data_IF_081875066998
#
_entry.id   IF_081875066998
#
_cell.length_a   1.000
_cell.length_b   1.000
_cell.length_c   1.000
_cell.angle_alpha   90.00
_cell.angle_beta   90.00
_cell.angle_gamma   90.00
#
_symmetry.space_group_name_H-M   'P 1'
#
loop_
_entity.id
_entity.type
_entity.pdbx_description
1 polymer ?
#
# COMPACT_ATOMS: atom_id res chain seq x y z
N UNK A 1 52.26 11.09 -58.27
CA UNK A 1 50.83 10.36 -57.86
C UNK A 1 50.66 10.65 -56.21
N UNK A 2 50.22 12.14 -56.00
CA UNK A 2 49.60 12.36 -54.58
C UNK A 2 48.42 12.06 -53.90
N UNK A 3 48.57 10.66 -52.78
CA UNK A 3 47.50 10.43 -52.32
C UNK A 3 46.77 11.44 -51.35
N UNK A 4 45.79 11.90 -51.29
CA UNK A 4 45.34 12.61 -50.22
C UNK A 4 44.56 11.45 -49.46
N UNK A 5 44.78 11.48 -47.99
CA UNK A 5 44.65 10.73 -46.69
C UNK A 5 42.85 11.19 -46.41
N UNK A 6 41.85 11.06 -46.79
CA UNK A 6 40.93 12.18 -45.93
C UNK A 6 40.34 11.22 -44.31
N UNK A 7 40.99 11.77 -43.27
CA UNK A 7 40.09 11.75 -42.10
C UNK A 7 39.30 11.79 -41.83
N UNK A 8 38.57 10.54 -42.04
CA UNK A 8 36.64 11.29 -41.38
C UNK A 8 37.10 11.27 -39.92
N UNK A 9 36.79 12.67 -39.54
CA UNK A 9 36.37 12.72 -37.89
C UNK A 9 35.16 12.69 -37.38
N UNK A 10 34.73 11.37 -37.27
CA UNK A 10 33.65 11.06 -36.44
C UNK A 10 33.16 11.86 -35.49
N UNK A 11 32.29 12.73 -35.33
CA UNK A 11 31.82 13.30 -34.22
C UNK A 11 30.58 12.09 -33.17
N UNK A 12 31.53 11.66 -32.80
CA UNK A 12 30.62 10.97 -31.36
C UNK A 12 29.59 11.81 -30.01
N UNK A 13 28.50 12.56 -30.73
CA UNK A 13 27.46 12.64 -29.92
C UNK A 13 27.38 11.04 -29.07
N UNK A 14 27.09 11.93 -27.56
CA UNK A 14 26.90 10.68 -26.78
C UNK A 14 25.15 11.10 -27.34
N UNK A 15 24.95 10.52 -27.85
CA UNK A 15 22.74 10.03 -27.45
C UNK A 15 23.21 9.56 -26.41
N UNK A 16 22.41 10.27 -25.12
CA UNK A 16 21.83 9.61 -24.16
C UNK A 16 20.47 8.80 -24.50
N UNK A 17 21.06 7.76 -24.52
CA UNK A 17 19.75 6.74 -24.78
C UNK A 17 19.23 6.97 -23.53
N UNK A 18 17.91 7.70 -23.53
CA UNK A 18 17.11 7.50 -21.74
C UNK A 18 16.14 6.26 -22.45
N UNK A 19 16.26 5.21 -21.69
CA UNK A 19 15.17 3.89 -21.70
C UNK A 19 13.80 4.25 -21.83
N UNK A 20 13.47 3.77 -22.65
CA UNK A 20 12.00 3.88 -23.10
C UNK A 20 10.98 3.76 -21.59
N UNK A 21 9.81 4.23 -21.34
CA UNK A 21 9.39 4.65 -19.93
C UNK A 21 10.12 4.69 -19.08
N UNK A 22 10.73 5.69 -18.93
CA UNK A 22 11.50 6.46 -17.45
C UNK A 22 10.52 7.91 -16.88
N UNK A 23 10.54 8.11 -15.91
CA UNK A 23 10.09 8.86 -15.37
C UNK A 23 11.25 10.33 -15.36
N UNK A 24 10.93 11.16 -16.19
CA UNK A 24 12.04 12.65 -16.18
C UNK A 24 11.31 13.73 -15.13
N UNK A 25 12.07 14.58 -15.01
CA UNK A 25 11.11 15.81 -14.36
C UNK A 25 11.28 16.86 -15.91
N UNK A 26 9.72 17.41 -15.69
CA UNK A 26 9.65 18.51 -17.07
C UNK A 26 10.21 20.02 -16.87
N UNK A 27 10.28 20.59 -17.60
CA UNK A 27 10.64 22.11 -17.87
C UNK A 27 12.05 22.58 -16.91
N UNK A 28 12.76 21.45 -17.26
CA UNK A 28 14.12 21.80 -16.04
C UNK A 28 14.36 22.07 -15.10
N UNK A 29 13.10 21.25 -14.61
CA UNK A 29 12.80 21.28 -12.74
C UNK A 29 14.04 20.85 -12.41
N UNK A 30 14.34 21.46 -10.67
CA UNK A 30 15.20 20.48 -10.05
C UNK A 30 14.42 19.61 -9.05
N UNK A 31 13.17 19.74 -9.13
CA UNK A 31 12.78 19.33 -8.47
C UNK A 31 10.91 18.58 -8.63
N UNK A 32 10.60 17.23 -8.12
CA UNK A 32 8.78 17.32 -8.26
C UNK A 32 8.11 16.62 -7.29
N UNK A 33 7.68 17.72 -6.32
CA UNK A 33 6.73 16.95 -5.06
C UNK A 33 5.42 16.59 -5.49
N UNK A 34 5.46 15.28 -4.96
CA UNK A 34 3.78 14.58 -5.38
C UNK A 34 3.46 13.86 -3.98
N UNK A 35 2.00 14.78 -3.54
CA UNK A 35 1.56 14.62 -2.61
C UNK A 35 0.35 13.03 -2.82
N UNK A 36 0.61 12.52 -1.41
CA UNK A 36 0.08 11.08 -1.39
C UNK A 36 -0.43 10.79 -0.72
N UNK A 37 -1.61 9.44 -0.66
CA UNK A 37 -2.08 9.05 0.54
C UNK A 37 -1.84 7.68 1.25
N UNK A 38 -1.71 7.56 2.40
CA UNK A 38 -0.88 6.47 3.34
C UNK A 38 -2.22 5.82 3.63
N UNK A 39 -2.61 4.75 3.46
CA UNK A 39 -3.72 3.36 3.84
C UNK A 39 -2.65 2.50 4.15
N UNK A 40 -2.83 1.67 5.37
CA UNK A 40 -2.51 0.57 6.04
C UNK A 40 -0.85 0.52 5.55
N UNK A 41 -0.35 1.47 5.79
CA UNK A 41 1.25 1.46 5.58
C UNK A 41 1.21 1.22 3.84
N UNK A 42 0.54 1.50 3.30
CA UNK A 42 0.63 1.66 2.10
C UNK A 42 0.77 3.18 0.95
N UNK A 43 1.54 3.40 0.14
CA UNK A 43 1.64 4.85 -0.72
C UNK A 43 0.68 4.38 -2.04
N UNK A 44 -0.32 5.26 -1.93
CA UNK A 44 -1.29 5.72 -3.08
C UNK A 44 -1.05 7.02 -3.42
N UNK A 45 -0.52 7.38 -5.22
CA UNK A 45 -0.15 8.31 -5.89
C UNK A 45 -1.33 8.75 -6.94
N UNK A 46 -1.17 9.88 -7.39
CA UNK A 46 -2.25 10.19 -8.73
C UNK A 46 -1.25 9.94 -9.70
N UNK A 47 -1.75 9.08 -10.88
CA UNK A 47 -0.50 9.43 -11.89
C UNK A 47 -2.04 9.65 -13.08
N UNK A 48 -1.83 10.51 -14.28
CA UNK A 48 -2.40 11.00 -14.85
C UNK A 48 -2.01 9.41 -16.42
N UNK A 49 -2.57 8.29 -17.05
CA UNK A 49 -2.20 7.79 -17.95
C UNK A 49 -2.98 8.24 -18.92
N UNK A 50 -2.64 8.21 -20.16
CA UNK A 50 -3.10 9.11 -21.74
C UNK A 50 -4.42 10.11 -21.15
N UNK A 51 -3.64 11.19 -20.11
CA UNK A 51 -4.54 12.42 -19.79
C UNK A 51 -5.39 12.07 -18.76
N UNK A 52 -5.75 10.83 -18.47
CA UNK A 52 -7.11 10.14 -17.57
C UNK A 52 -6.07 10.00 -15.79
N UNK A 53 -6.52 10.88 -14.96
CA UNK A 53 -5.90 10.60 -13.63
C UNK A 53 -6.78 9.50 -12.57
N UNK A 54 -5.75 8.55 -12.51
CA UNK A 54 -5.60 7.43 -11.87
C UNK A 54 -5.06 7.39 -10.48
N UNK A 55 -5.05 6.55 -9.28
CA UNK A 55 -4.61 6.00 -8.56
C UNK A 55 -3.82 5.25 -8.75
N UNK A 56 -2.80 5.01 -7.98
CA UNK A 56 -1.38 3.83 -8.06
C UNK A 56 -1.00 3.93 -7.02
N UNK A 57 -0.79 2.47 -6.61
CA UNK A 57 -0.12 2.15 -5.35
C UNK A 57 1.44 2.20 -6.20
N UNK A 58 2.62 2.86 -5.12
CA UNK A 58 3.60 2.93 -5.72
C UNK A 58 4.32 1.93 -4.33
N UNK A 59 5.20 0.56 -5.86
CA UNK A 59 5.73 -0.53 -5.52
C UNK A 59 7.00 -0.52 -5.72
N UNK A 60 8.02 -1.06 -5.07
CA UNK A 60 9.48 -1.08 -5.67
C UNK A 60 9.83 -2.44 -5.54
N UNK A 61 8.91 -3.43 -5.39
CA UNK A 61 8.38 -4.87 -5.54
C UNK A 61 8.12 -5.37 -6.59
N UNK A 62 7.44 -4.43 -7.59
CA UNK A 62 7.33 -4.69 -8.99
C UNK A 62 7.88 -3.94 -9.99
N UNK A 63 8.19 -4.93 -11.28
CA UNK A 63 9.09 -3.78 -12.18
C UNK A 63 8.40 -2.96 -13.20
N UNK A 64 7.04 -3.94 -13.66
CA UNK A 64 6.40 -3.29 -14.47
C UNK A 64 5.34 -2.34 -14.22
N UNK A 65 4.86 -1.49 -14.66
CA UNK A 65 3.42 -0.22 -14.44
C UNK A 65 2.22 -1.48 -15.04
N UNK A 66 1.55 -1.63 -13.89
CA UNK A 66 -0.05 -2.31 -13.99
C UNK A 66 -1.11 -1.74 -13.70
N UNK A 67 -2.29 -2.10 -14.67
CA UNK A 67 -3.53 -1.52 -14.86
C UNK A 67 -4.56 -2.62 -14.37
N UNK A 68 -5.25 -2.95 -13.23
CA UNK A 68 -6.66 -3.49 -12.78
C UNK A 68 -7.54 -3.17 -12.79
N UNK A 69 -8.00 -1.91 -12.26
CA UNK A 69 -9.16 -1.27 -11.81
C UNK A 69 -9.64 -0.18 -12.58
N UNK A 70 -10.75 0.19 -13.38
CA UNK A 70 -11.28 1.72 -13.96
C UNK A 70 -12.71 1.88 -13.54
N UNK A 71 -13.18 2.97 -13.19
CA UNK A 71 -14.39 2.90 -12.60
C UNK A 71 -15.32 2.82 -13.63
N UNK A 72 -16.21 2.85 -13.78
CA UNK A 72 -17.46 3.12 -15.25
C UNK A 72 -17.25 4.45 -15.86
N UNK A 73 -16.89 5.53 -15.17
CA UNK A 73 -16.99 6.88 -15.47
C UNK A 73 -15.38 7.23 -16.52
N UNK A 74 -14.59 6.35 -16.37
CA UNK A 74 -13.23 6.49 -16.97
C UNK A 74 -12.74 5.71 -17.73
N UNK A 75 -12.83 6.14 -19.41
CA UNK A 75 -12.11 5.63 -20.70
C UNK A 75 -11.06 6.32 -20.71
N UNK A 76 -9.84 5.07 -20.80
CA UNK A 76 -8.66 5.62 -21.09
C UNK A 76 -8.17 4.53 -21.98
N UNK A 77 -8.01 5.42 -23.55
CA UNK A 77 -6.98 5.16 -24.51
C UNK A 77 -5.94 4.41 -24.42
N UNK A 78 -5.61 3.03 -25.06
CA UNK A 78 -4.46 2.66 -25.03
C UNK A 78 -3.84 2.28 -26.20
N UNK A 79 -2.69 2.28 -26.26
CA UNK A 79 -1.82 2.18 -27.60
C UNK A 79 -1.10 1.01 -28.42
N UNK A 80 -1.10 0.40 -28.91
CA UNK A 80 -0.46 -0.48 -29.71
C UNK A 80 -0.61 -1.82 -28.70
N UNK A 81 -2.41 -2.45 -28.48
CA UNK A 81 -2.40 -3.41 -27.09
C UNK A 81 -2.23 -4.63 -27.98
N UNK A 82 -2.20 -5.72 -26.99
CA UNK A 82 -1.39 -6.87 -27.82
C UNK A 82 -2.05 -7.71 -25.97
N UNK A 83 -2.91 -8.97 -26.39
CA UNK A 83 -3.14 -9.66 -25.90
C UNK A 83 -2.07 -10.57 -25.23
N UNK A 84 -2.08 -10.98 -24.17
CA UNK A 84 -1.10 -11.59 -23.22
C UNK A 84 -1.44 -12.60 -22.08
N UNK A 85 -0.65 -13.52 -21.55
CA UNK A 85 -0.99 -14.29 -20.23
C UNK A 85 -0.26 -13.65 -19.06
N UNK A 86 -0.38 -13.40 -18.04
CA UNK A 86 0.17 -12.89 -16.70
C UNK A 86 0.16 -14.04 -15.56
N UNK A 87 1.17 -13.86 -14.68
CA UNK A 87 1.23 -14.54 -13.51
C UNK A 87 2.02 -13.81 -12.48
N UNK A 88 0.53 -14.21 -11.16
CA UNK A 88 1.35 -13.04 -10.32
C UNK A 88 1.46 -14.19 -9.01
N UNK A 89 1.47 -13.27 -7.53
CA UNK A 89 1.53 -13.91 -6.21
C UNK A 89 0.12 -14.44 -6.12
N UNK A 90 0.01 -15.72 -5.35
CA UNK A 90 -1.09 -16.26 -4.90
C UNK A 90 -1.41 -17.34 -5.48
N UNK A 91 -1.85 -17.83 -6.79
CA UNK A 91 -2.31 -19.16 -7.41
C UNK A 91 -1.05 -19.79 -8.48
N UNK A 92 -1.44 -20.76 -8.91
CA UNK A 92 -0.85 -21.05 -10.63
C UNK A 92 -1.21 -20.62 -11.59
N UNK A 93 -2.41 -20.06 -11.56
CA UNK A 93 -3.36 -19.47 -12.94
C UNK A 93 -3.25 -18.66 -13.23
N UNK A 94 -2.82 -18.36 -14.59
CA UNK A 94 -2.82 -17.61 -15.75
C UNK A 94 -4.12 -16.54 -16.02
N UNK A 95 -3.74 -15.45 -15.17
CA UNK A 95 -4.77 -14.27 -16.04
C UNK A 95 -4.66 -13.89 -17.23
N UNK A 96 -5.53 -13.24 -17.70
CA UNK A 96 -5.96 -12.62 -19.20
C UNK A 96 -5.20 -11.38 -18.90
N UNK A 97 -4.70 -10.92 -19.70
CA UNK A 97 -4.23 -9.58 -19.76
C UNK A 97 -3.93 -8.85 -21.22
N UNK A 98 -3.61 -7.40 -20.97
CA UNK A 98 -3.25 -6.46 -22.41
C UNK A 98 -1.90 -6.22 -22.07
N UNK A 99 -0.90 -6.16 -22.75
CA UNK A 99 0.11 -5.15 -23.27
C UNK A 99 0.01 -3.70 -24.18
N UNK A 100 0.12 -2.66 -23.32
CA UNK A 100 0.16 -1.59 -24.38
C UNK A 100 1.81 -0.68 -24.19
N UNK A 101 1.53 -0.28 -25.13
CA UNK A 101 2.71 0.51 -25.43
C UNK A 101 2.66 2.17 -25.95
N UNK A 102 3.60 2.90 -25.99
CA UNK A 102 3.57 4.38 -26.28
C UNK A 102 2.51 4.86 -25.57
N UNK A 103 2.20 4.62 -24.14
CA UNK A 103 1.53 5.45 -23.04
C UNK A 103 1.93 6.98 -22.46
N UNK A 104 1.93 7.80 -22.35
CA UNK A 104 1.92 8.76 -21.72
C UNK A 104 1.34 8.68 -20.16
N UNK A 105 2.51 8.76 -19.41
CA UNK A 105 2.11 8.83 -17.85
C UNK A 105 2.72 10.10 -17.03
N UNK A 106 1.91 10.34 -17.14
CA UNK A 106 2.27 12.29 -16.00
C UNK A 106 2.20 12.36 -14.55
N UNK A 107 2.70 12.72 -13.50
CA UNK A 107 2.25 13.28 -11.99
C UNK A 107 3.11 14.10 -11.42
N UNK A 108 2.49 15.42 -11.10
CA UNK A 108 3.24 16.59 -10.66
C UNK A 108 4.41 16.98 -10.92
N UNK A 109 5.06 17.21 -12.20
CA UNK A 109 5.69 17.90 -12.93
C UNK A 109 7.14 16.61 -13.20
N UNK A 110 5.95 15.29 -13.53
CA UNK A 110 7.27 13.85 -13.88
C UNK A 110 6.29 13.71 -15.12
N UNK A 111 7.37 13.44 -15.94
CA UNK A 111 6.80 12.59 -17.16
C UNK A 111 7.21 11.50 -17.75
N UNK A 112 6.53 10.58 -17.81
CA UNK A 112 7.09 9.38 -18.94
C UNK A 112 6.37 9.50 -20.06
N UNK A 113 7.60 9.16 -21.38
CA UNK A 113 6.78 9.02 -22.79
C UNK A 113 7.36 7.42 -23.07
N UNK A 114 6.55 7.43 -24.05
CA UNK A 114 6.15 5.63 -24.51
C UNK A 114 6.38 4.63 -23.45
N UNK A 115 5.38 4.99 -22.73
CA UNK A 115 5.58 3.81 -21.58
C UNK A 115 4.96 2.41 -21.55
N UNK A 116 5.27 1.54 -20.84
CA UNK A 116 5.17 0.06 -21.08
C UNK A 116 3.81 0.01 -19.96
N UNK A 117 2.68 -0.05 -20.37
CA UNK A 117 1.33 -0.54 -19.07
C UNK A 117 0.95 -1.54 -19.92
N UNK A 118 0.97 -3.00 -18.30
CA UNK A 118 0.03 -4.27 -18.29
C UNK A 118 -1.30 -3.55 -18.07
N UNK A 119 -2.26 -3.95 -18.30
CA UNK A 119 -3.70 -3.97 -18.03
C UNK A 119 -4.42 -5.76 -17.49
N UNK A 120 -4.95 -5.51 -16.64
CA UNK A 120 -5.24 -6.72 -16.00
C UNK A 120 -6.82 -6.74 -16.31
N UNK A 121 -7.07 -8.07 -16.95
CA UNK A 121 -8.85 -8.14 -17.39
C UNK A 121 -9.67 -8.78 -16.28
N UNK A 122 -8.73 -9.22 -15.34
CA UNK A 122 -9.67 -10.58 -14.30
C UNK A 122 -10.40 -9.50 -13.30
N UNK A 123 -11.53 -9.58 -12.93
CA UNK A 123 -12.22 -8.71 -12.40
C UNK A 123 -12.90 -9.46 -10.84
N UNK A 124 -11.84 -10.60 -10.80
CA UNK A 124 -11.92 -11.17 -9.16
C UNK A 124 -10.82 -10.22 -8.46
N UNK A 125 -9.79 -9.62 -9.01
CA UNK A 125 -9.08 -8.13 -8.71
C UNK A 125 -9.20 -7.65 -8.11
N UNK A 126 -9.64 -7.19 -6.90
CA UNK A 126 -10.38 -5.71 -6.66
C UNK A 126 -9.45 -5.71 -5.45
N UNK A 127 -8.56 -5.23 -5.69
CA UNK A 127 -7.30 -4.22 -4.90
C UNK A 127 -8.26 -3.11 -3.88
N UNK A 128 -9.07 -2.76 -4.63
CA UNK A 128 -9.76 -0.92 -4.45
C UNK A 128 -10.48 -1.72 -2.79
N UNK A 129 -11.36 -2.56 -3.20
CA UNK A 129 -12.27 -3.18 -2.10
C UNK A 129 -12.03 -3.24 -0.94
N UNK A 130 -10.48 -4.41 -0.68
CA UNK A 130 -9.14 -4.51 0.29
C UNK A 130 -9.14 -2.86 0.86
N UNK A 131 -8.22 -2.27 0.34
CA UNK A 131 -7.76 -1.41 0.78
C UNK A 131 -8.87 0.30 1.21
N UNK A 132 -10.59 0.57 0.73
CA UNK A 132 -11.54 1.02 0.74
C UNK A 132 -11.06 2.43 0.16
N UNK A 133 -10.39 2.63 -1.09
CA UNK A 133 -10.63 3.59 -1.75
C UNK A 133 -10.22 3.27 -3.15
N UNK A 134 -10.82 3.93 -4.37
CA UNK A 134 -10.32 3.53 -5.72
C UNK A 134 -8.88 2.92 -5.51
N UNK A 135 -8.06 1.96 -6.34
CA UNK A 135 -6.70 1.72 -6.68
C UNK A 135 -7.36 0.97 -8.08
N UNK A 136 -6.56 1.90 -9.14
CA UNK A 136 -6.64 1.34 -10.54
C UNK A 136 -5.32 0.31 -11.23
N UNK A 137 -4.15 1.13 -10.23
CA UNK A 137 -2.98 0.67 -10.93
C UNK A 137 -1.75 0.06 -9.94
N UNK A 138 -0.75 -0.41 -10.12
CA UNK A 138 0.44 -0.56 -9.49
C UNK A 138 1.63 0.42 -10.29
N UNK A 139 2.82 1.03 -9.47
CA UNK A 139 4.15 2.05 -10.28
C UNK A 139 5.31 1.50 -9.13
N UNK A 140 5.77 0.70 -10.27
CA UNK A 140 7.38 0.44 -9.75
C UNK A 140 8.71 1.10 -10.11
N UNK A 141 9.46 0.06 -10.38
CA UNK A 141 10.48 0.47 -10.70
C UNK A 141 11.15 1.38 -11.72
N UNK A 142 10.25 1.62 -12.64
CA UNK A 142 10.26 2.84 -13.94
C UNK A 142 10.13 4.11 -13.20
N UNK A 143 9.59 4.18 -11.68
CA UNK A 143 9.23 5.31 -11.20
C UNK A 143 10.71 5.72 -10.09
N UNK A 144 11.45 4.38 -10.03
CA UNK A 144 12.67 4.94 -9.15
C UNK A 144 13.81 4.70 -9.89
N UNK A 145 13.90 4.07 -11.45
CA UNK A 145 15.26 3.72 -11.97
C UNK A 145 15.76 4.68 -12.26
N UNK A 146 15.69 5.99 -12.70
CA UNK A 146 16.55 7.04 -12.69
C UNK A 146 16.52 8.37 -12.15
N UNK A 147 15.65 8.01 -10.79
CA UNK A 147 15.16 9.05 -10.32
C UNK A 147 16.00 9.06 -8.40
N UNK A 148 16.25 10.20 -7.67
CA UNK A 148 16.45 10.33 -6.56
C UNK A 148 15.32 10.79 -5.74
N UNK A 149 14.86 9.23 -4.54
CA UNK A 149 13.28 9.60 -4.73
C UNK A 149 13.44 9.46 -3.12
N UNK A 150 13.18 10.88 -2.70
CA UNK A 150 12.77 10.83 -0.86
C UNK A 150 11.29 10.81 -0.89
N UNK A 151 11.51 10.32 -0.08
CA UNK A 151 9.72 10.18 0.84
C UNK A 151 9.30 9.87 2.28
N UNK A 152 8.63 11.24 2.29
CA UNK A 152 8.54 11.87 3.66
C UNK A 152 7.17 11.44 4.22
N UNK A 153 6.66 10.15 5.32
CA UNK A 153 5.58 10.01 5.18
C UNK A 153 4.70 10.45 6.23
N UNK A 154 5.18 11.55 7.54
CA UNK A 154 4.93 11.80 8.10
C UNK A 154 4.04 14.00 7.25
N UNK A 155 5.18 13.94 6.05
CA UNK A 155 4.09 15.18 5.51
C UNK A 155 3.31 14.95 4.49
N UNK A 156 3.21 13.07 4.19
CA UNK A 156 2.51 12.46 3.12
C UNK A 156 2.96 12.81 1.40
N UNK A 157 4.39 13.11 1.25
CA UNK A 157 4.64 13.29 0.19
C UNK A 157 6.10 13.09 -0.24
N UNK A 158 6.57 12.37 -1.67
CA UNK A 158 7.30 12.17 -2.23
C UNK A 158 8.45 13.13 -3.01
N UNK A 159 9.18 13.41 -3.41
CA UNK A 159 10.32 14.46 -3.84
C UNK A 159 10.77 13.90 -4.47
N UNK A 160 11.05 13.95 -5.66
CA UNK A 160 11.86 13.23 -6.67
C UNK A 160 12.79 14.87 -7.15
N UNK A 161 13.81 14.43 -6.83
CA UNK A 161 15.24 15.37 -7.29
C UNK A 161 16.45 15.05 -8.03
N UNK A 162 16.66 16.16 -8.47
CA UNK A 162 17.84 16.11 -9.78
C UNK A 162 18.85 16.08 -8.58
N UNK A 163 19.86 15.15 -8.68
CA UNK A 163 21.16 14.95 -7.64
C UNK A 163 22.02 16.22 -7.72
N UNK A 164 22.65 16.77 -6.70
CA UNK A 164 23.96 18.17 -7.06
C UNK A 164 24.28 17.68 -5.49
N UNK A 165 25.46 18.79 -5.44
CA UNK A 165 25.88 18.82 -4.37
C UNK A 165 25.58 18.96 -2.92
N UNK A 166 24.93 20.26 -2.81
CA UNK A 166 24.03 20.72 -1.95
C UNK A 166 23.24 19.49 -1.18
N UNK A 167 22.32 19.14 -1.82
CA UNK A 167 21.32 17.91 -1.40
C UNK A 167 22.66 16.48 -0.91
N UNK A 168 23.65 16.36 -1.64
CA UNK A 168 23.91 15.25 -1.16
C UNK A 168 24.90 15.63 0.04
N UNK A 169 25.62 16.61 -0.41
CA UNK A 169 26.16 17.47 1.71
C UNK A 169 25.03 17.11 2.30
N UNK A 170 23.58 17.56 2.31
CA UNK A 170 22.59 17.34 3.45
C UNK A 170 22.10 15.65 3.57
N UNK A 171 22.14 14.98 2.71
CA UNK A 171 21.72 13.33 3.02
C UNK A 171 23.08 12.49 3.98
N UNK A 172 24.63 12.97 3.55
CA UNK A 172 25.63 13.01 4.10
C UNK A 172 25.36 13.41 5.74
N UNK A 173 25.10 14.13 6.10
CA UNK A 173 25.25 15.06 7.25
C UNK A 173 23.75 14.63 8.40
N UNK A 174 22.80 13.99 7.69
CA UNK A 174 21.11 14.01 7.90
C UNK A 174 20.63 12.79 8.06
N UNK A 175 21.28 11.58 7.38
CA UNK A 175 20.61 10.84 6.96
C UNK A 175 22.29 9.25 7.21
N UNK A 176 21.49 7.91 7.68
CA UNK A 176 22.65 7.07 7.85
C UNK A 176 22.48 6.52 6.10
N UNK A 177 23.38 6.13 5.39
CA UNK A 177 23.48 5.71 4.41
C UNK A 177 23.58 4.36 4.35
N UNK A 178 23.21 3.47 3.58
CA UNK A 178 23.01 1.77 3.97
C UNK A 178 23.50 1.52 2.31
N UNK A 179 23.94 0.83 1.78
CA UNK A 179 24.29 -0.25 0.71
C UNK A 179 23.26 -0.69 0.23
N UNK A 180 22.75 -0.80 -0.90
CA UNK A 180 21.66 -1.49 -0.89
C UNK A 180 22.10 -2.09 -2.69
N UNK A 181 21.72 -2.94 -2.62
CA UNK A 181 21.26 -4.49 -4.34
C UNK A 181 20.43 -3.66 -5.41
N UNK A 182 20.42 -3.79 -6.35
CA UNK A 182 19.60 -3.81 -7.42
C UNK A 182 19.67 -4.85 -8.59
N UNK A 183 18.58 -5.70 -7.65
CA UNK A 183 18.71 -7.13 -8.65
C UNK A 183 17.34 -7.37 -9.24
N UNK A 184 17.17 -7.84 -10.48
CA UNK A 184 15.69 -7.97 -11.34
C UNK A 184 14.61 -6.75 -10.94
N UNK A 185 15.68 -5.49 -11.38
CA UNK A 185 14.86 -4.37 -11.33
C UNK A 185 14.52 -3.95 -9.34
N UNK A 186 14.61 -4.80 -8.68
CA UNK A 186 14.26 -4.50 -7.48
C UNK A 186 15.34 -4.40 -6.38
N UNK A 187 14.63 -3.58 -5.43
CA UNK A 187 16.11 -3.35 -4.47
C UNK A 187 15.46 -3.68 -3.26
N UNK A 188 17.42 -4.17 -2.78
CA UNK A 188 17.33 -5.37 -1.46
C UNK A 188 18.49 -4.78 -0.72
N UNK A 189 18.47 -5.07 0.62
CA UNK A 189 19.37 -4.36 1.38
C UNK A 189 19.60 -5.64 1.95
N UNK A 190 21.28 -5.98 2.95
CA UNK A 190 21.65 -7.12 3.79
C UNK A 190 20.89 -6.35 5.15
N UNK A 191 20.92 -6.98 5.90
CA UNK A 191 20.52 -6.69 7.66
C UNK A 191 20.52 -8.14 8.26
N UNK A 192 20.20 -7.51 9.54
CA UNK A 192 19.77 -9.10 10.51
C UNK A 192 18.64 -9.18 11.29
N UNK A 193 18.14 -10.87 11.34
CA UNK A 193 17.24 -11.06 12.07
C UNK A 193 17.92 -11.93 13.51
N UNK A 194 16.99 -11.34 14.42
CA UNK A 194 17.76 -12.05 15.72
C UNK A 194 15.92 -12.64 15.92
N UNK A 195 16.34 -14.59 16.10
CA UNK A 195 14.93 -15.35 15.76
C UNK A 195 15.80 -16.48 16.56
N UNK A 196 15.01 -17.13 18.00
CA UNK A 196 15.27 -17.60 19.23
C UNK A 196 16.75 -17.65 19.88
N UNK A 197 17.01 -15.90 19.98
CA UNK A 197 18.34 -15.35 20.42
C UNK A 197 19.68 -15.54 19.66
N UNK A 198 18.90 -16.10 18.20
CA UNK A 198 19.89 -16.34 16.82
C UNK A 198 20.14 -15.59 15.98
N UNK A 199 21.43 -14.41 15.64
CA UNK A 199 21.39 -13.77 14.96
C UNK A 199 21.86 -14.49 13.19
N UNK A 200 20.89 -13.87 12.52
CA UNK A 200 20.51 -14.52 10.65
C UNK A 200 20.79 -13.30 10.01
N UNK A 201 22.07 -13.70 9.14
CA UNK A 201 22.36 -12.66 7.72
C UNK A 201 20.79 -12.20 7.49
N UNK A 202 20.25 -11.57 7.16
CA UNK A 202 19.08 -11.46 5.80
C UNK A 202 19.35 -10.32 4.61
N UNK A 203 19.54 -10.98 3.59
CA UNK A 203 18.80 -10.39 2.37
C UNK A 203 17.59 -10.20 1.79
N UNK A 204 16.88 -9.01 2.36
CA UNK A 204 15.45 -8.20 2.08
C UNK A 204 15.05 -7.66 0.92
N UNK A 205 13.95 -7.86 0.17
CA UNK A 205 13.46 -7.04 -0.73
C UNK A 205 13.08 -6.22 0.08
N UNK A 206 13.57 -4.80 -0.33
CA UNK A 206 12.73 -3.00 0.34
C UNK A 206 11.58 -2.85 -0.70
N UNK A 207 10.19 -3.11 -0.08
CA UNK A 207 9.09 -3.82 -0.58
C UNK A 207 7.79 -2.75 0.37
N UNK A 208 7.52 -1.42 -0.83
CA UNK A 208 7.08 -0.66 -0.37
C UNK A 208 5.48 -0.45 -0.73
N UNK A 209 4.87 -1.87 -1.65
CA UNK A 209 3.59 -2.32 -1.78
C UNK A 209 3.48 -3.19 -0.59
N UNK A 210 4.46 -3.64 -0.08
CA UNK A 210 3.61 -4.62 1.54
C UNK A 210 3.47 -3.94 2.53
N UNK A 211 2.18 -3.71 3.19
CA UNK A 211 1.55 -3.53 4.31
C UNK A 211 2.67 -3.82 5.37
N UNK A 212 2.96 -4.50 5.70
CA UNK A 212 3.94 -5.54 6.78
C UNK A 212 4.85 -5.11 7.32
N UNK A 213 5.70 -5.45 8.24
CA UNK A 213 6.97 -4.77 8.46
C UNK A 213 7.98 -5.70 8.28
N UNK A 214 7.85 -7.10 8.26
CA UNK A 214 8.60 -8.04 7.63
C UNK A 214 7.85 -9.03 7.38
N UNK A 215 8.25 -9.61 5.81
CA UNK A 215 8.14 -11.04 5.76
C UNK A 215 9.20 -11.88 5.84
N UNK A 216 9.37 -13.15 6.30
CA UNK A 216 10.33 -14.22 6.02
C UNK A 216 9.87 -15.15 5.90
N UNK A 217 10.57 -15.88 4.51
CA UNK A 217 10.66 -17.22 4.02
C UNK A 217 10.76 -17.94 5.16
N UNK A 218 10.02 -19.23 5.14
CA UNK A 218 11.07 -20.60 5.64
C UNK A 218 11.61 -21.25 5.12
N UNK A 219 13.19 -21.49 5.83
CA UNK A 219 14.09 -22.19 4.95
C UNK A 219 14.58 -22.80 6.71
N UNK A 220 15.90 -24.00 6.36
CA UNK A 220 16.42 -24.48 7.21
C UNK A 220 16.79 -23.92 8.58
N UNK A 221 17.30 -22.37 8.23
CA UNK A 221 18.10 -21.42 9.31
C UNK A 221 16.99 -21.31 9.96
N UNK A 222 15.34 -20.63 9.60
CA UNK A 222 14.72 -19.90 10.21
C UNK A 222 13.21 -20.64 10.10
N UNK A 223 13.35 -21.30 11.31
CA UNK A 223 11.71 -22.01 11.43
C UNK A 223 10.30 -20.88 11.68
N UNK A 224 9.71 -21.44 11.63
CA UNK A 224 8.39 -20.89 12.21
C UNK A 224 8.59 -20.69 13.64
N UNK A 225 8.64 -19.71 14.85
CA UNK A 225 8.38 -19.64 15.84
C UNK A 225 7.26 -20.30 16.50
N UNK A 226 7.81 -20.95 18.11
CA UNK A 226 6.66 -21.97 18.39
C UNK A 226 5.00 -20.81 18.88
N UNK A 227 5.34 -19.53 19.09
CA UNK A 227 4.15 -18.62 19.37
C UNK A 227 3.89 -18.06 18.37
N UNK A 228 2.89 -18.52 17.35
CA UNK A 228 2.17 -18.16 16.22
C UNK A 228 0.61 -18.39 16.11
N UNK A 229 0.18 -17.54 15.14
CA UNK A 229 -1.01 -18.00 14.41
C UNK A 229 -1.16 -18.12 13.01
N UNK A 230 -2.04 -18.47 12.07
CA UNK A 230 -2.69 -18.75 10.89
C UNK A 230 -3.08 -17.34 11.02
N UNK A 231 -3.36 -16.33 9.61
CA UNK A 231 -3.42 -14.98 9.47
C UNK A 231 -3.40 -15.45 7.76
N UNK A 232 -4.64 -14.31 7.09
CA UNK A 232 -4.42 -14.18 6.15
C UNK A 232 -3.27 -13.03 5.84
N UNK A 233 -2.62 -13.12 5.00
CA UNK A 233 -1.27 -11.69 4.91
C UNK A 233 -1.39 -10.82 3.78
N UNK A 234 -2.35 -10.67 2.77
CA UNK A 234 -2.91 -10.27 1.94
C UNK A 234 -3.36 -10.58 0.41
N UNK A 235 -3.43 -9.96 -0.65
CA UNK A 235 -4.09 -10.48 -1.81
C UNK A 235 -3.00 -10.01 -2.94
N UNK A 236 -2.37 -10.78 -3.91
CA UNK A 236 -1.79 -10.86 -4.57
C UNK A 236 -2.62 -11.05 -5.86
N UNK A 237 -2.07 -10.61 -7.17
CA UNK A 237 -2.82 -10.99 -8.72
C UNK A 237 -3.46 -12.34 -8.60
N UNK A 238 -2.61 -13.54 -8.26
CA UNK A 238 -3.41 -14.67 -8.47
C UNK A 238 -4.04 -15.20 -7.38
N UNK A 239 -4.44 -14.58 -6.58
CA UNK A 239 -5.37 -14.94 -5.45
C UNK A 239 -4.67 -14.71 -3.66
N UNK A 240 -5.12 -15.19 -2.68
CA UNK A 240 -5.36 -15.00 -1.62
C UNK A 240 -3.73 -15.39 -0.73
N UNK A 241 -3.27 -14.68 -0.09
CA UNK A 241 -1.97 -15.00 0.31
C UNK A 241 -1.89 -15.32 1.83
N UNK A 242 -1.70 -16.74 1.96
CA UNK A 242 -2.12 -17.29 3.56
C UNK A 242 -0.82 -17.41 3.88
N UNK A 243 -0.47 -17.69 5.52
CA UNK A 243 0.62 -17.98 5.87
C UNK A 243 0.22 -17.76 8.14
N UNK A 244 1.86 -17.02 8.48
CA UNK A 244 1.54 -17.34 9.69
C UNK A 244 1.58 -16.27 10.65
N UNK A 245 1.56 -15.41 11.20
CA UNK A 245 1.88 -14.66 12.19
C UNK A 245 2.68 -14.82 13.57
N UNK A 246 4.28 -14.28 14.01
CA UNK A 246 4.93 -14.37 14.76
C UNK A 246 5.67 -12.92 15.65
N UNK A 247 5.93 -13.37 17.01
CA UNK A 247 6.99 -12.01 16.97
C UNK A 247 8.44 -12.98 17.12
N UNK A 248 9.25 -12.27 16.75
CA UNK A 248 10.88 -12.46 16.47
C UNK A 248 11.50 -11.49 17.74
N UNK A 249 12.79 -11.65 18.17
CA UNK A 249 13.56 -11.09 19.16
C UNK A 249 13.91 -9.45 18.54
N UNK A 250 14.22 -9.22 17.67
CA UNK A 250 15.18 -8.41 17.06
C UNK A 250 15.06 -8.35 15.75
N UNK A 251 14.53 -7.17 15.14
CA UNK A 251 15.68 -6.69 13.73
C UNK A 251 16.38 -5.86 13.51
N UNK A 252 17.40 -5.89 12.74
CA UNK A 252 18.26 -4.59 12.67
C UNK A 252 18.58 -4.30 11.31
N UNK A 253 18.95 -2.88 11.29
CA UNK A 253 18.81 -2.57 9.88
C UNK A 253 20.17 -1.32 10.13
N UNK A 254 21.11 -1.97 10.10
CA UNK A 254 22.65 -1.23 10.01
C UNK A 254 22.20 -0.82 11.67
N UNK A 255 22.22 0.66 12.40
CA UNK A 255 22.53 0.91 13.51
C UNK A 255 20.61 0.54 14.42
N UNK A 256 19.99 0.85 12.98
CA UNK A 256 18.54 0.82 13.76
C UNK A 256 17.63 -0.63 13.85
N UNK A 257 17.63 -0.64 15.36
CA UNK A 257 17.19 -1.88 15.92
C UNK A 257 15.40 -1.70 16.22
N UNK A 258 14.55 -3.06 15.82
CA UNK A 258 13.39 -3.10 16.33
C UNK A 258 12.94 -3.76 16.66
N UNK A 259 12.81 -3.67 18.05
CA UNK A 259 12.52 -4.82 19.25
C UNK A 259 10.97 -6.02 19.22
N UNK A 260 11.08 -7.18 19.40
CA UNK A 260 10.12 -7.93 19.22
C UNK A 260 8.62 -7.30 18.42
N UNK A 261 9.44 -7.42 17.13
CA UNK A 261 8.82 -6.62 15.62
C UNK A 261 7.83 -8.22 15.22
N UNK A 262 6.31 -7.61 14.84
CA UNK A 262 5.17 -8.82 13.58
C UNK A 262 6.77 -9.27 12.61
N UNK A 263 6.32 -10.20 12.69
CA UNK A 263 7.17 -10.84 11.52
C UNK A 263 5.67 -12.17 10.79
N UNK A 264 5.63 -11.93 9.50
CA UNK A 264 4.64 -12.93 8.15
C UNK A 264 5.37 -13.97 7.80
N UNK A 265 5.01 -15.24 7.69
CA UNK A 265 5.69 -16.02 7.30
C UNK A 265 4.57 -16.59 6.15
N UNK A 266 4.59 -15.96 4.90
CA UNK A 266 3.99 -16.94 3.51
C UNK A 266 4.30 -18.15 3.76
N UNK A 267 2.99 -18.97 3.28
CA UNK A 267 2.76 -20.29 3.22
C UNK A 267 4.09 -20.76 1.59
N UNK A 268 4.60 -21.51 1.51
CA UNK A 268 5.50 -21.80 0.50
C UNK A 268 4.32 -22.27 -1.11
N UNK A 269 2.90 -22.55 -0.90
CA UNK A 269 2.19 -22.32 -1.84
C UNK A 269 2.05 -20.83 -2.42
N UNK A 270 1.86 -20.02 -1.59
CA UNK A 270 1.96 -18.94 -1.72
C UNK A 270 2.52 -17.87 -2.40
N UNK A 271 4.00 -18.38 -1.96
CA UNK A 271 5.31 -17.54 -2.53
C UNK A 271 5.64 -18.66 -3.75
N UNK A 272 5.43 -19.89 -4.16
CA UNK A 272 6.14 -20.47 -5.08
C UNK A 272 6.23 -19.91 -6.76
N UNK A 273 5.74 -18.82 -6.96
CA UNK A 273 5.84 -18.00 -7.77
C UNK A 273 6.37 -17.31 -7.94
N UNK A 274 7.24 -16.34 -6.63
CA UNK A 274 8.17 -15.66 -6.75
C UNK A 274 9.36 -15.78 -7.34
N UNK A 275 9.68 -15.50 -8.47
CA UNK A 275 11.34 -15.26 -8.99
C UNK A 275 12.06 -15.10 -8.02
N UNK A 276 12.45 -15.81 -7.14
CA UNK A 276 14.00 -15.32 -5.90
C UNK A 276 14.79 -14.98 -6.45
N UNK A 277 15.98 -14.24 -5.84
CA UNK A 277 17.33 -13.79 -5.95
C UNK A 277 17.89 -14.70 -5.13
N UNK A 278 19.41 -15.03 -5.42
CA UNK A 278 20.10 -15.84 -4.50
C UNK A 278 20.07 -15.25 -2.86
N UNK A 279 20.40 -15.78 -2.67
CA UNK A 279 20.12 -15.25 -0.77
C UNK A 279 18.89 -14.80 -0.27
N UNK A 280 18.13 -14.18 -0.76
CA UNK A 280 16.79 -13.68 -0.05
C UNK A 280 16.10 -14.31 0.50
N UNK A 281 15.74 -13.78 1.91
CA UNK A 281 14.58 -14.67 2.87
C UNK A 281 13.80 -14.29 3.33
N UNK A 282 13.34 -12.57 2.58
CA UNK A 282 12.08 -12.16 2.79
C UNK A 282 11.83 -11.25 2.28
N UNK A 283 11.09 -9.85 2.60
CA UNK A 283 10.91 -8.53 2.44
C UNK A 283 10.87 -7.54 3.64
N UNK A 284 11.23 -6.27 3.71
CA UNK A 284 10.80 -5.06 4.51
C UNK A 284 9.69 -4.38 4.07
N UNK A 285 8.60 -4.15 4.80
CA UNK A 285 7.61 -3.35 4.45
C UNK A 285 7.02 -2.22 4.53
N UNK A 286 6.06 -1.75 4.57
CA UNK A 286 5.70 -0.21 4.85
C UNK A 286 5.93 0.33 6.55
N UNK A 287 4.95 -0.59 7.40
CA UNK A 287 5.15 -1.13 8.41
C UNK A 287 6.77 -0.51 9.33
N UNK A 288 7.21 -0.95 8.64
CA UNK A 288 9.06 -0.27 9.18
C UNK A 288 9.03 0.61 7.88
N UNK A 289 9.12 0.99 7.01
CA UNK A 289 9.85 2.23 6.14
C UNK A 289 8.69 3.46 6.47
N UNK A 290 7.85 3.43 7.08
CA UNK A 290 7.18 4.49 7.36
C UNK A 290 7.98 5.27 8.55
N UNK A 291 8.52 4.25 9.39
CA UNK A 291 9.17 4.90 10.46
C UNK A 291 10.45 6.14 10.23
N UNK A 292 10.47 6.27 9.10
CA UNK A 292 11.74 6.85 8.11
C UNK A 292 11.52 7.89 7.59
N UNK A 293 12.00 9.01 6.73
CA UNK A 293 11.88 9.74 6.10
C UNK A 293 13.39 9.04 5.49
N UNK A 294 12.98 8.42 4.05
CA UNK A 294 13.82 7.72 3.81
C UNK A 294 14.62 8.23 1.94
N UNK A 295 15.59 7.98 1.55
CA UNK A 295 15.58 8.52 0.14
C UNK A 295 16.02 7.21 -0.62
N UNK A 296 15.92 7.09 -1.86
CA UNK A 296 16.32 5.50 -2.84
C UNK A 296 16.77 6.01 -3.84
N UNK A 297 18.24 5.61 -4.11
CA UNK A 297 19.10 5.64 -5.31
C UNK A 297 18.98 4.66 -5.67
N UNK A 298 18.83 4.40 -7.11
CA UNK A 298 18.89 3.09 -7.65
C UNK A 298 20.36 2.99 -8.30
N UNK A 299 20.62 4.48 -8.77
CA UNK A 299 21.66 4.48 -9.87
C UNK A 299 23.09 4.26 -8.68
N UNK A 300 22.93 5.07 -7.78
CA UNK A 300 24.00 4.56 -6.95
C UNK A 300 24.12 3.59 -5.72
N UNK A 301 22.96 2.70 -5.86
CA UNK A 301 22.44 1.62 -5.06
C UNK A 301 22.63 1.98 -3.54
N UNK A 302 22.13 2.49 -3.72
CA UNK A 302 22.46 3.76 -2.28
C UNK A 302 20.89 3.87 -1.48
N UNK A 303 20.40 3.59 -0.24
CA UNK A 303 19.44 3.96 0.42
C UNK A 303 19.84 4.87 1.73
N UNK A 304 19.10 5.82 1.83
CA UNK A 304 19.14 6.89 3.14
C UNK A 304 18.56 6.64 3.99
N UNK A 305 18.47 6.84 5.50
CA UNK A 305 17.59 6.29 6.32
C UNK A 305 17.31 7.30 7.41
N UNK A 306 16.46 8.32 7.71
CA UNK A 306 16.41 8.90 8.74
C UNK A 306 15.13 8.92 9.74
N UNK A 307 15.51 8.51 10.96
CA UNK A 307 14.14 7.99 12.16
C UNK A 307 13.66 9.68 11.71
N UNK A 308 12.05 9.16 11.72
CA UNK A 308 10.68 9.82 12.04
C UNK A 308 10.42 9.90 13.51
N UNK A 309 8.96 10.45 13.59
CA UNK A 309 8.76 10.86 14.71
C UNK A 309 8.01 9.51 14.58
N UNK A 310 7.40 7.94 13.83
CA UNK A 310 6.54 6.81 14.08
C UNK A 310 8.11 6.24 14.63
N UNK A 311 8.80 5.98 14.87
CA UNK A 311 10.23 5.24 15.11
C UNK A 311 9.81 4.07 15.73
N UNK A 312 9.91 4.78 16.99
CA UNK A 312 9.21 4.20 18.42
C UNK A 312 8.06 3.62 18.35
N UNK A 313 6.70 3.29 17.49
CA UNK A 313 5.69 3.26 17.36
C UNK A 313 5.78 1.68 17.58
N UNK A 314 4.76 1.04 18.38
CA UNK A 314 4.86 -0.53 18.89
C UNK A 314 4.14 -1.02 17.62
N UNK A 315 4.70 -2.05 17.30
CA UNK A 315 4.30 -2.95 16.06
C UNK A 315 2.73 -3.91 16.69
N UNK A 316 1.78 -3.40 15.98
CA UNK A 316 0.50 -4.11 16.40
C UNK A 316 -0.10 -5.29 15.13
N UNK A 317 -0.80 -5.70 15.35
CA UNK A 317 -1.80 -6.47 14.07
C UNK A 317 -3.25 -6.24 14.57
N UNK A 318 -4.18 -7.23 13.79
CA UNK A 318 -5.77 -7.33 13.90
C UNK A 318 -5.61 -8.58 15.13
N UNK A 319 -6.58 -7.84 16.36
CA UNK A 319 -6.48 -8.58 17.17
C UNK A 319 -7.81 -9.06 17.39
N UNK A 320 -8.67 -8.84 16.63
CA UNK A 320 -9.80 -9.89 16.10
C UNK A 320 -10.22 -10.50 15.90
N UNK A 321 -9.30 -10.80 15.07
CA UNK A 321 -9.24 -12.05 13.72
C UNK A 321 -10.48 -12.28 12.73
N UNK A 322 -10.74 -10.43 12.63
CA UNK A 322 -11.71 -10.81 11.02
C UNK A 322 -11.11 -9.56 10.13
N UNK A 323 -11.28 -10.13 8.80
CA UNK A 323 -11.03 -9.30 7.80
C UNK A 323 -11.95 -8.80 7.17
N UNK A 324 -12.05 -7.41 6.99
CA UNK A 324 -12.98 -6.48 6.27
C UNK A 324 -13.09 -5.96 5.25
N UNK A 325 -13.73 -5.87 4.29
CA UNK A 325 -13.72 -5.67 2.62
C UNK A 325 -14.66 -4.43 2.82
N UNK A 326 -14.90 -3.05 1.62
CA UNK A 326 -15.89 -2.97 0.84
C UNK A 326 -16.49 -3.62 0.18
N UNK A 327 -17.87 -3.80 0.41
CA UNK A 327 -18.87 -4.57 -0.46
C UNK A 327 -19.98 -3.65 -0.78
N UNK A 328 -19.66 -2.49 -1.86
CA UNK A 328 -20.11 -2.07 -2.80
C UNK A 328 -20.82 -0.82 -1.79
N UNK A 329 -21.87 0.04 -2.51
CA UNK A 329 -22.91 1.34 -1.89
C UNK A 329 -24.17 0.88 -1.32
N UNK A 330 -24.64 1.58 -0.55
CA UNK A 330 -25.72 1.72 0.29
C UNK A 330 -26.69 2.54 -0.10
N UNK A 331 -28.63 3.30 -0.10
CA UNK A 331 -28.65 4.64 -0.19
C UNK A 331 -29.03 4.51 1.13
N UNK A 332 -28.30 5.43 2.15
CA UNK A 332 -28.95 5.84 3.33
C UNK A 332 -29.58 7.52 3.43
N UNK A 333 -30.75 7.54 4.16
CA UNK A 333 -31.26 8.67 4.33
C UNK A 333 -31.00 8.90 5.54
N UNK A 334 -30.62 10.52 5.57
CA UNK A 334 -30.17 11.48 6.64
C UNK A 334 -31.16 12.05 6.82
N UNK A 335 -31.87 12.67 7.70
CA UNK A 335 -32.67 13.64 8.12
C UNK A 335 -31.82 15.14 8.47
N UNK A 336 -31.39 15.72 7.57
CA UNK A 336 -31.10 17.09 8.00
C UNK A 336 -31.99 18.48 8.36
N UNK A 337 -31.59 18.63 9.85
CA UNK A 337 -32.44 19.94 10.59
C UNK A 337 -32.39 21.14 10.50
N UNK A 338 -33.11 21.81 9.25
CA UNK A 338 -32.83 23.54 8.86
C UNK A 338 -33.13 24.50 10.16
N UNK A 339 -31.66 24.56 10.50
CA UNK A 339 -31.93 26.08 11.15
C UNK A 339 -32.54 27.09 10.85
N UNK A 340 -34.12 27.44 11.25
CA UNK A 340 -34.41 28.76 10.39
C UNK A 340 -33.60 29.88 10.98
N UNK A 341 -32.86 30.35 10.33
CA UNK A 341 -32.14 32.07 10.90
C UNK A 341 -33.81 32.81 10.89
N UNK A 342 -33.99 33.33 12.25
CA UNK A 342 -34.79 33.99 12.29
C UNK A 342 -34.63 35.32 11.80
N UNK A 343 -34.75 35.69 10.63
CA UNK A 343 -34.91 37.10 10.40
C UNK A 343 -35.42 38.16 11.49
N UNK A 344 -35.18 38.61 12.10
CA UNK A 344 -35.72 39.76 13.09
C UNK A 344 -36.63 40.94 11.53
N UNK A 345 -37.71 41.01 11.74
CA UNK A 345 -38.36 41.89 10.84
C UNK A 345 -38.74 43.34 11.46
N UNK A 346 -38.59 44.36 11.45
CA UNK A 346 -38.58 45.37 12.62
C UNK A 346 -39.70 46.16 12.70
N UNK A 347 -40.84 45.27 12.24
CA UNK A 347 -42.45 45.51 12.77
C UNK A 347 -43.54 44.68 13.04
N UNK A 348 -43.24 44.83 14.30
CA UNK A 348 -44.16 43.76 15.81
C UNK A 348 -45.50 43.65 14.61
N UNK A 349 -45.52 42.11 14.43
CA UNK A 349 -46.96 41.22 14.92
C UNK A 349 -45.66 39.90 14.59
N UNK A 350 -46.04 39.15 16.29
CA UNK A 350 -45.85 37.97 16.58
C UNK A 350 -46.92 37.21 16.12
N UNK A 351 -46.80 36.43 14.61
CA UNK A 351 -48.11 35.24 14.51
C UNK A 351 -46.89 34.12 14.62
N UNK A 352 -47.21 33.71 15.88
CA UNK A 352 -47.07 32.04 15.97
C UNK A 352 -47.48 31.29 14.93
N UNK A 353 -46.90 31.32 14.15
CA UNK A 353 -46.91 29.70 13.50
C UNK A 353 -46.03 28.81 13.88
N UNK A 354 -47.20 28.13 14.65
CA UNK A 354 -46.73 26.32 14.83
C UNK A 354 -46.39 25.30 13.79
N UNK A 355 -44.85 24.87 13.90
CA UNK A 355 -44.55 23.61 13.41
C UNK A 355 -44.58 23.35 12.11
N UNK A 356 -43.88 24.27 11.07
CA UNK A 356 -43.74 23.21 10.26
C UNK A 356 -42.35 22.73 10.49
N UNK A 357 -41.83 21.06 10.79
CA UNK A 357 -40.92 20.53 11.10
C UNK A 357 -40.27 20.59 9.21
N UNK A 358 -39.44 21.59 9.61
CA UNK A 358 -38.49 21.78 8.15
C UNK A 358 -37.22 20.22 7.76
N UNK A 359 -38.02 19.63 8.19
CA UNK A 359 -36.69 18.18 7.92
C UNK A 359 -37.14 18.44 6.02
N UNK A 360 -35.61 18.30 5.99
CA UNK A 360 -35.10 18.16 4.56
C UNK A 360 -34.62 16.46 4.58
N UNK A 361 -34.47 15.67 4.05
CA UNK A 361 -34.03 13.90 3.61
C UNK A 361 -33.37 14.85 2.53
N UNK A 362 -32.08 13.65 3.06
CA UNK A 362 -31.08 14.07 1.82
C UNK A 362 -30.68 12.43 2.28
N UNK A 363 -30.58 11.34 0.61
CA UNK A 363 -30.43 10.29 0.58
C UNK A 363 -29.11 10.29 -0.44
N UNK A 364 -27.97 9.42 0.43
CA UNK A 364 -26.93 9.47 0.25
C UNK A 364 -26.18 8.04 0.04
N UNK A 365 -25.56 8.02 -1.04
CA UNK A 365 -24.72 6.38 -1.23
C UNK A 365 -23.86 6.12 0.24
N UNK A 366 -23.39 5.37 0.46
CA UNK A 366 -22.70 4.78 1.67
C UNK A 366 -22.14 3.90 1.36
N UNK A 367 -20.67 3.43 1.80
CA UNK A 367 -20.19 1.89 1.66
C UNK A 367 -20.71 0.93 2.74
N UNK A 368 -20.78 -0.30 2.23
CA UNK A 368 -21.38 -1.20 2.93
C UNK A 368 -20.05 -2.30 3.10
N UNK A 369 -20.29 -2.36 4.26
CA UNK A 369 -18.77 -3.52 5.03
C UNK A 369 -19.36 -4.54 4.84
N UNK A 370 -18.19 -5.69 4.42
CA UNK A 370 -18.78 -7.57 4.85
C UNK A 370 -17.44 -8.10 5.46
N UNK A 371 -17.62 -8.69 5.82
CA UNK A 371 -15.89 -9.85 7.03
C UNK A 371 -16.08 -10.67 5.68
N UNK A 372 -14.97 -10.58 5.34
CA UNK A 372 -14.66 -11.57 4.14
C UNK A 372 -13.38 -12.85 4.46
N UNK A 373 -12.79 -12.73 5.53
CA UNK A 373 -12.45 -13.59 6.22
C UNK A 373 -12.41 -13.64 8.07
N UNK A 374 -12.85 -14.72 8.44
CA UNK A 374 -12.03 -14.73 10.32
C UNK A 374 -11.60 -15.93 10.37
N UNK A 375 -10.07 -15.64 11.18
CA UNK A 375 -9.42 -16.60 11.59
C UNK A 375 -9.61 -17.16 12.35
N UNK A 376 -9.38 -18.62 12.01
CA UNK A 376 -9.52 -19.43 12.91
C UNK A 376 -8.86 -19.41 14.58
N UNK A 377 -9.30 -19.74 15.43
CA UNK A 377 -9.06 -19.73 16.50
C UNK A 377 -8.99 -18.76 17.19
N UNK A 378 -9.39 -17.39 16.21
CA UNK A 378 -9.54 -15.73 17.15
C UNK A 378 -10.31 -15.88 18.04
N UNK A 379 -10.21 -14.32 18.19
CA UNK A 379 -11.49 -13.75 19.22
C UNK A 379 -13.25 -14.08 18.58
N UNK A 380 -12.84 -13.71 17.10
CA UNK A 380 -14.00 -13.35 16.32
C UNK A 380 -14.75 -14.71 16.35
N UNK A 381 -13.77 -15.39 15.82
CA UNK A 381 -14.56 -16.79 15.44
C UNK A 381 -15.34 -17.47 16.81
N UNK A 382 -14.74 -17.48 18.03
CA UNK A 382 -15.02 -17.85 19.31
C UNK A 382 -16.20 -16.95 19.89
N UNK A 383 -16.50 -15.69 19.59
CA UNK A 383 -17.85 -15.29 19.41
C UNK A 383 -18.77 -15.29 18.69
N UNK A 384 -18.32 -16.02 17.12
CA UNK A 384 -19.60 -16.93 16.67
C UNK A 384 -19.59 -15.63 15.36
N UNK A 385 -18.83 -14.76 14.94
CA UNK A 385 -18.75 -13.98 13.55
C UNK A 385 -18.79 -15.18 12.36
N UNK A 386 -18.65 -15.39 11.60
CA UNK A 386 -18.94 -15.94 10.28
C UNK A 386 -18.40 -14.87 8.41
N UNK A 387 -17.51 -15.61 7.61
CA UNK A 387 -17.38 -15.41 6.55
C UNK A 387 -18.71 -14.81 5.71
N UNK A 388 -19.11 -13.49 5.35
CA UNK A 388 -20.03 -13.09 4.56
C UNK A 388 -21.42 -12.15 5.66
N UNK A 389 -21.06 -12.04 6.75
CA UNK A 389 -21.10 -11.06 7.99
C UNK A 389 -20.94 -9.73 7.00
N UNK A 390 -22.68 -8.78 6.66
CA UNK A 390 -22.73 -7.69 6.71
C UNK A 390 -22.42 -6.73 7.90
N UNK A 391 -21.39 -6.16 8.32
CA UNK A 391 -20.99 -4.90 9.42
C UNK A 391 -22.53 -4.03 9.80
N UNK A 392 -23.32 -3.92 9.73
CA UNK A 392 -24.14 -3.29 10.43
C UNK A 392 -24.07 -1.82 11.59
N UNK A 393 -23.21 -2.12 12.57
CA UNK A 393 -22.93 -1.62 13.65
C UNK A 393 -21.28 -1.67 13.97
N UNK A 394 -20.94 -0.61 14.55
CA UNK A 394 -19.10 -0.52 15.53
C UNK A 394 -19.39 0.17 16.69
N UNK A 395 -19.69 -0.45 17.76
CA UNK A 395 -19.43 0.04 18.97
C UNK A 395 -20.52 1.13 19.11
N UNK A 396 -22.12 0.28 18.39
CA UNK A 396 -23.05 1.35 18.39
C UNK A 396 -23.13 2.48 16.97
N UNK A 397 -22.52 2.53 16.59
CA UNK A 397 -21.97 3.47 15.67
C UNK A 397 -22.22 2.91 13.67
N UNK A 398 -23.20 3.87 13.18
CA UNK A 398 -22.83 3.14 11.57
C UNK A 398 -21.50 2.69 10.95
N UNK A 399 -21.65 2.17 10.39
CA UNK A 399 -20.30 1.29 9.84
C UNK A 399 -19.46 2.58 9.02
N UNK A 400 -20.27 3.29 8.23
CA UNK A 400 -20.19 4.29 6.94
C UNK A 400 -19.46 5.57 8.04
N UNK A 401 -19.72 5.62 9.32
CA UNK A 401 -19.48 7.11 9.52
C UNK A 401 -18.07 6.37 9.78
N UNK A 402 -16.88 5.64 9.51
CA UNK A 402 -15.61 5.34 9.92
C UNK A 402 -15.13 5.02 7.78
N UNK A 403 -13.72 5.38 8.01
CA UNK A 403 -13.18 4.56 6.56
C UNK A 403 -12.70 3.16 7.46
N UNK A 404 -12.53 2.64 5.62
CA UNK A 404 -12.02 0.85 5.85
C UNK A 404 -10.67 1.28 7.39
N UNK A 405 -9.59 1.91 7.39
CA UNK A 405 -8.78 2.16 8.01
C UNK A 405 -8.84 2.39 9.02
N UNK A 406 -9.85 3.11 9.40
CA UNK A 406 -10.27 3.45 10.84
C UNK A 406 -10.76 2.21 11.42
N UNK A 407 -11.72 1.53 10.81
CA UNK A 407 -12.04 0.08 11.53
C UNK A 407 -10.86 -0.83 11.57
N UNK A 408 -9.95 -0.48 10.44
CA UNK A 408 -8.83 -1.62 10.34
C UNK A 408 -7.78 -1.25 12.03
N UNK A 409 -8.06 0.15 12.49
CA UNK A 409 -7.35 0.52 13.46
C UNK A 409 -7.62 -0.04 14.57
N UNK A 410 -8.76 0.20 14.79
CA UNK A 410 -9.81 -0.23 16.14
C UNK A 410 -9.15 -1.75 16.77
N UNK A 411 -9.56 -2.07 15.19
CA UNK A 411 -9.19 -3.64 15.24
C UNK A 411 -8.05 -4.29 15.80
N UNK A 412 -6.64 -3.33 15.83
CA UNK A 412 -5.43 -3.26 16.40
C UNK A 412 -5.40 -2.44 17.34
N UNK A 413 -6.33 -1.76 18.16
CA UNK A 413 -6.50 -0.85 19.20
C UNK A 413 -5.78 -2.10 21.16
N UNK A 414 -5.70 -1.34 21.52
CA UNK A 414 -5.20 -2.17 23.17
C UNK A 414 -5.87 -3.35 22.87
N UNK A 415 -5.00 -3.75 24.23
CA UNK A 415 -5.43 -5.41 25.07
C UNK A 415 -6.58 -4.82 25.45
N UNK A 416 -7.46 -5.75 25.76
CA UNK A 416 -8.51 -6.05 26.42
C UNK A 416 -9.57 -5.05 26.99
N UNK A 417 -9.91 -4.46 24.93
CA UNK A 417 -10.58 -3.37 24.39
C UNK A 417 -11.73 -4.75 24.14
N UNK A 418 -13.09 -4.12 24.38
CA UNK A 418 -14.48 -5.02 23.77
C UNK A 418 -14.68 -4.01 22.53
N UNK A 419 -14.94 -4.38 21.84
CA UNK A 419 -15.48 -4.20 20.57
C UNK A 419 -17.03 -5.05 20.17
N UNK A 420 -17.86 -4.07 20.30
CA UNK A 420 -19.68 -4.38 19.91
C UNK A 420 -19.63 -4.50 18.73
N UNK A 421 -20.28 -5.59 17.83
CA UNK A 421 -20.66 -5.34 16.71
C UNK A 421 -22.11 -6.19 16.56
N UNK A 422 -22.58 -5.28 15.33
CA UNK A 422 -23.67 -5.66 14.83
C UNK A 422 -23.74 -6.02 13.52
N UNK A 423 -23.96 -7.04 13.08
CA UNK A 423 -24.23 -7.40 11.41
C UNK A 423 -25.46 -8.82 11.08
N UNK A 424 -25.71 -8.41 9.67
CA UNK A 424 -26.72 -8.62 9.13
C UNK A 424 -26.26 -10.29 8.72
N UNK A 425 -26.95 -11.64 8.64
CA UNK A 425 -26.68 -12.73 8.07
C UNK A 425 -28.10 -13.38 7.84
N UNK A 426 -28.50 -13.44 6.67
CA UNK A 426 -29.74 -14.25 6.44
C UNK A 426 -30.62 -13.33 6.84
N UNK A 427 -30.43 -11.84 6.03
CA UNK A 427 -31.28 -10.76 7.04
C UNK A 427 -31.82 -10.73 8.25
N UNK A 428 -31.34 -11.41 9.40
CA UNK A 428 -31.33 -10.98 10.41
C UNK A 428 -29.91 -10.23 11.09
N UNK A 429 -30.33 -9.34 12.09
CA UNK A 429 -29.90 -8.90 12.59
C UNK A 429 -29.03 -9.13 14.27
N UNK A 430 -27.62 -9.71 14.15
CA UNK A 430 -26.87 -10.46 14.84
C UNK A 430 -26.42 -9.43 15.96
N UNK A 431 -25.88 -9.50 17.15
CA UNK A 431 -25.30 -8.94 18.31
C UNK A 431 -23.95 -10.04 18.36
N UNK A 432 -22.23 -9.39 18.58
CA UNK A 432 -21.62 -9.94 19.22
C UNK A 432 -20.67 -9.09 19.67
N UNK A 433 -20.19 -9.65 20.59
CA UNK A 433 -18.72 -8.86 21.79
C UNK A 433 -17.77 -9.74 21.60
N UNK A 434 -16.53 -9.01 21.00
CA UNK A 434 -15.19 -9.29 20.37
C UNK A 434 -14.40 -8.39 21.35
N UNK A 435 -13.29 -9.63 22.31
CA UNK A 435 -12.47 -9.08 22.85
C UNK A 435 -11.21 -9.02 22.03
N UNK A 436 -10.37 -7.80 22.34
CA UNK A 436 -8.97 -8.00 21.58
C UNK A 436 -8.00 -8.27 22.34
N UNK A 437 -7.47 -9.66 22.16
CA UNK A 437 -6.92 -10.06 23.11
C UNK A 437 -5.03 -10.15 22.17
N UNK A 438 -3.90 -9.98 22.54
CA UNK A 438 -2.62 -10.22 21.90
C UNK A 438 -2.73 -11.62 22.25
N UNK A 439 -2.80 -12.14 21.09
CA UNK A 439 -2.22 -13.59 20.86
C UNK A 439 -0.44 -14.27 21.04
N UNK A 440 0.12 -12.98 20.99
CA UNK A 440 1.54 -12.92 20.55
C UNK A 440 2.33 -12.44 21.84
N UNK A 441 1.59 -12.26 22.69
CA UNK A 441 2.01 -11.74 24.34
C UNK A 441 3.02 -12.60 24.84
N UNK A 442 3.91 -12.57 25.44
CA UNK A 442 4.49 -13.77 26.46
C UNK A 442 3.83 -13.55 27.42
N UNK A 443 3.06 -14.78 28.04
CA UNK A 443 2.30 -15.00 29.47
C UNK A 443 3.49 -14.92 30.05
N UNK A 444 3.07 -13.71 30.83
CA UNK A 444 4.37 -13.92 32.11
C UNK A 444 4.02 -14.80 33.36
#
# INVERSE_FOLDING_TARGET
>A
MKKYLVLFFGLFLPFWLFGQGDFLLENNATKAVIPFKLINNLIFIPIKVNGIELNFLLDSGVEETILFSMEEKQEVSFNNVQKIKLRGLGSEEEIEGLKSTKNILETHGLKSNDHLVYIILDQNFNLSSHIGIPVNGIIGHKFFKNNLVEINYQKKKIIVHVPNKKFQEKLDRKFKKIPITIERSKPYLITTATVDNVEIPAKLLIDIGNSDAFWIFKNDKIQLPERNFPDFLGKGFSGDIEGHRARIDKFSIDEFDFKKPIVSFPDSLSIRNVRMVPGRIGSVGGEVLKRFTLVINYQDKELYLRKNGRFSEPFTYNKSGITIQHNGLQWVQETVHLETVQVASSMGEVSSRENDNNFRYKFALKPVYEIVNVRKNSAAEKAGLLKGDIIVSINKKRPYVYTLEQINNLLKSEEDIWIDLEVERNSLVLKYRVKLVDELQNLK
#
